data_IF_300395656446
#
_entry.id   IF_300395656446
#
_cell.length_a   1.000
_cell.length_b   1.000
_cell.length_c   1.000
_cell.angle_alpha   90.00
_cell.angle_beta   90.00
_cell.angle_gamma   90.00
#
_symmetry.space_group_name_H-M   'P 1'
#
loop_
_entity.id
_entity.type
_entity.pdbx_description
1 polymer ?
#
# COMPACT_ATOMS: atom_id res chain seq x y z
N UNK A 1 16.57 -14.79 7.48
CA UNK A 1 16.66 -13.61 8.10
C UNK A 1 16.01 -12.44 7.38
N UNK A 2 14.29 -12.10 7.43
CA UNK A 2 14.17 -10.99 7.10
C UNK A 2 14.41 -9.87 7.46
N UNK A 3 15.13 -8.99 6.29
CA UNK A 3 15.76 -7.70 6.70
C UNK A 3 14.52 -6.52 6.52
N UNK A 4 14.46 -6.36 7.74
CA UNK A 4 12.90 -5.48 7.44
C UNK A 4 14.12 -4.07 8.24
N UNK A 5 13.41 -2.86 8.24
CA UNK A 5 14.13 -1.45 8.37
C UNK A 5 13.88 -1.28 10.00
N UNK A 6 14.62 -0.30 10.21
CA UNK A 6 14.49 -0.32 11.85
C UNK A 6 13.01 -0.11 12.07
N UNK A 7 12.73 1.36 11.17
CA UNK A 7 10.89 1.43 11.00
C UNK A 7 9.89 0.59 10.69
N UNK A 8 10.17 -0.43 10.43
CA UNK A 8 9.51 -1.64 9.56
C UNK A 8 9.26 -2.07 8.79
N UNK A 9 10.01 -0.83 7.41
CA UNK A 9 9.93 -0.85 6.20
C UNK A 9 10.39 -2.58 5.79
N UNK A 10 10.00 -3.32 5.05
CA UNK A 10 10.52 -4.27 4.20
C UNK A 10 10.74 -3.87 2.93
N UNK A 11 11.97 -4.63 2.32
CA UNK A 11 12.34 -4.85 0.99
C UNK A 11 13.47 -3.66 0.29
N UNK A 12 13.23 -2.51 -0.50
CA UNK A 12 14.67 -2.77 -1.68
C UNK A 12 14.47 -0.95 -1.13
N UNK A 13 14.21 -0.70 -0.40
CA UNK A 13 13.24 0.88 0.41
C UNK A 13 13.53 1.26 1.72
N UNK A 14 14.27 2.35 2.65
CA UNK A 14 14.52 2.27 3.71
C UNK A 14 13.32 3.67 4.17
N UNK A 15 12.03 3.39 4.39
CA UNK A 15 11.15 4.68 4.34
C UNK A 15 11.63 5.61 5.94
N UNK A 16 12.21 4.97 6.78
CA UNK A 16 13.02 5.67 7.80
C UNK A 16 14.09 6.80 7.71
N UNK A 17 14.74 6.58 6.46
CA UNK A 17 15.43 7.88 5.81
C UNK A 17 15.13 8.42 5.15
N UNK A 18 14.12 8.10 3.90
CA UNK A 18 13.85 8.53 2.53
C UNK A 18 12.45 9.25 2.54
N UNK A 19 11.60 8.64 3.73
CA UNK A 19 9.89 8.83 3.80
C UNK A 19 9.72 10.72 4.43
N UNK A 20 10.63 11.39 5.10
CA UNK A 20 10.42 12.99 5.37
C UNK A 20 9.84 13.79 4.21
N UNK A 21 10.27 13.52 3.14
CA UNK A 21 9.74 14.44 2.00
C UNK A 21 8.98 13.61 1.24
N UNK A 22 8.18 11.94 0.99
CA UNK A 22 8.11 11.48 0.46
C UNK A 22 6.91 11.83 0.04
N UNK A 23 6.42 11.70 0.65
CA UNK A 23 4.53 12.64 0.39
C UNK A 23 4.75 14.02 -0.44
N UNK A 24 5.48 14.24 -0.71
CA UNK A 24 5.98 15.57 -1.33
C UNK A 24 5.95 15.54 -2.38
N UNK A 25 6.80 14.59 -3.11
CA UNK A 25 7.01 14.67 -4.44
C UNK A 25 5.90 13.14 -4.73
N UNK A 26 5.65 12.15 -4.21
CA UNK A 26 4.36 11.30 -4.89
C UNK A 26 2.95 12.21 -4.05
N UNK A 27 2.53 13.04 -5.54
CA UNK A 27 1.19 13.30 -5.80
C UNK A 27 0.86 12.53 -6.77
N UNK A 28 -0.70 11.91 -6.41
CA UNK A 28 -1.36 11.46 -7.29
C UNK A 28 -1.08 11.99 -8.51
N UNK A 29 -1.49 10.96 -9.47
CA UNK A 29 -2.29 11.35 -10.74
C UNK A 29 -3.55 11.27 -11.03
N UNK A 30 -4.69 11.99 -11.43
CA UNK A 30 -5.93 12.26 -11.12
C UNK A 30 -6.21 11.23 -12.51
N UNK A 31 -4.88 10.45 -13.65
CA UNK A 31 -5.82 9.28 -14.51
C UNK A 31 -6.02 8.52 -14.11
N UNK A 32 -4.64 8.05 -13.44
CA UNK A 32 -4.07 6.89 -12.60
C UNK A 32 -5.19 6.77 -11.04
N UNK A 33 -5.22 7.86 -10.67
CA UNK A 33 -6.38 7.81 -9.18
C UNK A 33 -7.71 7.21 -10.16
N UNK A 34 -8.21 7.87 -11.25
CA UNK A 34 -9.23 7.55 -11.85
C UNK A 34 -9.15 5.95 -12.35
N UNK A 35 -8.49 5.54 -12.65
CA UNK A 35 -7.98 4.27 -13.03
C UNK A 35 -8.57 3.18 -11.89
N UNK A 36 -7.58 3.11 -10.43
CA UNK A 36 -7.98 3.01 -9.47
C UNK A 36 -9.18 3.19 -8.84
N UNK A 37 -10.06 4.16 -9.08
CA UNK A 37 -11.15 4.14 -8.39
C UNK A 37 -12.36 3.41 -9.31
N UNK A 38 -12.31 3.66 -10.95
CA UNK A 38 -13.13 2.50 -11.42
C UNK A 38 -12.99 1.14 -11.68
N UNK A 39 -11.49 0.43 -11.09
CA UNK A 39 -10.77 -0.63 -11.33
C UNK A 39 -11.99 -0.99 -9.75
N UNK A 40 -12.12 -0.50 -8.70
CA UNK A 40 -12.61 -0.69 -6.86
C UNK A 40 -13.92 -0.57 -7.47
N UNK A 41 -14.90 -0.18 -8.55
CA UNK A 41 -16.33 -0.73 -8.46
C UNK A 41 -16.52 -1.92 -8.50
N UNK A 42 -17.48 -2.27 -7.85
CA UNK A 42 -18.09 -1.87 -7.29
C UNK A 42 -18.20 -1.65 -5.40
N UNK A 43 -16.99 -1.93 -5.25
CA UNK A 43 -16.91 -1.93 -3.88
C UNK A 43 -17.30 -0.86 -3.18
N UNK A 44 -17.43 -1.17 -1.55
CA UNK A 44 -17.70 -0.20 -0.82
C UNK A 44 -16.65 -0.34 0.41
N UNK A 45 -16.18 -1.36 0.73
CA UNK A 45 -15.36 -1.30 1.90
C UNK A 45 -13.68 -1.99 1.25
N UNK A 46 -12.65 -1.21 1.57
CA UNK A 46 -11.37 -1.69 0.53
C UNK A 46 -10.54 -1.69 1.77
N UNK A 47 -9.45 -3.28 1.48
CA UNK A 47 -8.23 -3.17 2.08
C UNK A 47 -7.44 -2.10 1.37
N UNK A 48 -5.92 -1.30 1.41
CA UNK A 48 -5.23 -0.88 1.09
C UNK A 48 -4.03 -1.65 2.05
N UNK A 49 -3.38 -2.92 1.27
CA UNK A 49 -2.23 -3.46 1.29
C UNK A 49 -0.95 -2.48 1.28
N UNK A 50 -0.20 -2.01 2.14
CA UNK A 50 1.26 -0.96 1.59
C UNK A 50 0.80 -0.21 1.55
N UNK A 51 0.01 0.75 2.08
CA UNK A 51 -0.92 1.55 1.92
C UNK A 51 -0.27 3.20 1.89
N UNK A 52 1.32 2.90 2.74
CA UNK A 52 2.32 4.20 2.70
C UNK A 52 1.36 5.50 2.93
N UNK A 53 1.96 6.65 2.75
CA UNK A 53 1.30 8.05 3.43
C UNK A 53 0.00 8.28 2.42
N UNK A 54 -0.71 7.10 1.99
CA UNK A 54 -1.70 7.42 1.50
C UNK A 54 -1.88 7.86 0.59
N UNK A 55 -1.43 8.05 -0.84
CA UNK A 55 -0.66 8.75 -1.55
C UNK A 55 -2.44 8.83 -2.95
N UNK A 56 -2.74 7.55 -3.07
CA UNK A 56 -3.88 7.20 -3.99
C UNK A 56 -4.57 6.07 -3.21
N UNK A 57 -4.83 6.88 -2.41
CA UNK A 57 -6.06 6.45 -1.24
C UNK A 57 -7.17 6.62 -1.68
N UNK A 58 -8.50 5.99 -2.02
CA UNK A 58 -9.45 6.70 -2.49
C UNK A 58 -10.26 7.21 -1.11
N UNK A 59 -10.90 8.35 -1.27
CA UNK A 59 -11.42 8.95 0.10
C UNK A 59 -13.52 8.97 -0.03
N UNK A 60 -13.69 8.53 -1.22
CA UNK A 60 -15.08 7.84 -1.13
C UNK A 60 -15.33 6.49 -1.15
N UNK A 61 -14.39 6.23 -0.24
CA UNK A 61 -14.47 4.35 0.33
C UNK A 61 -14.15 3.93 1.45
N UNK A 62 -14.54 3.01 2.32
CA UNK A 62 -14.66 2.71 3.64
C UNK A 62 -13.24 1.91 3.71
N UNK A 63 -12.49 2.92 3.56
CA UNK A 63 -10.71 2.13 3.16
C UNK A 63 -10.39 1.57 4.67
N UNK A 64 -10.15 0.60 4.56
CA UNK A 64 -8.50 -0.04 5.96
C UNK A 64 -7.21 -0.30 5.30
N UNK A 65 -6.71 0.94 6.03
CA UNK A 65 -4.60 0.95 5.70
C UNK A 65 -4.26 0.15 6.40
N UNK A 66 -3.09 -0.49 5.53
CA UNK A 66 -2.29 -1.62 6.33
C UNK A 66 -1.04 -0.88 5.72
N UNK A 67 0.07 -1.00 6.78
CA UNK A 67 1.51 -0.36 6.48
C UNK A 67 2.17 -0.73 7.49
N UNK A 68 3.09 -1.33 6.86
CA UNK A 68 4.63 -1.78 8.06
C UNK A 68 5.70 -0.78 8.51
N UNK A 69 5.87 0.46 7.75
CA UNK A 69 6.75 1.25 8.17
C UNK A 69 6.16 2.64 9.23
N UNK A 70 7.02 3.06 10.32
CA UNK A 70 6.13 3.75 11.24
C UNK A 70 5.91 5.25 10.81
N UNK A 71 7.43 5.39 10.01
CA UNK A 71 7.42 6.86 9.59
C UNK A 71 6.10 7.03 8.24
N UNK A 72 5.85 5.92 7.16
CA UNK A 72 4.71 5.92 6.38
C UNK A 72 3.71 6.35 6.98
N UNK A 73 3.21 5.39 8.19
CA UNK A 73 2.11 5.45 8.85
C UNK A 73 2.32 7.33 9.56
N UNK A 74 3.13 7.32 10.02
CA UNK A 74 3.13 8.68 10.95
C UNK A 74 2.78 9.61 10.00
N UNK A 75 3.13 9.47 8.44
CA UNK A 75 3.16 10.88 6.97
C UNK A 75 1.71 10.95 6.80
N UNK A 76 0.88 9.84 6.95
CA UNK A 76 -0.76 9.87 6.69
C UNK A 76 -1.26 11.33 7.06
N UNK A 77 -1.83 12.19 5.99
CA UNK A 77 -2.53 13.24 6.86
C UNK A 77 -3.82 12.84 7.25
N UNK A 78 -4.48 13.99 8.62
CA UNK A 78 -5.17 13.57 9.18
C UNK A 78 -6.38 13.10 8.71
N UNK A 79 -7.25 13.54 7.70
CA UNK A 79 -8.68 12.82 6.06
C UNK A 79 -8.78 11.77 6.03
N UNK A 80 -7.49 10.77 6.29
CA UNK A 80 -7.20 9.60 5.87
C UNK A 80 -7.24 8.92 7.57
N UNK A 81 -7.42 7.51 7.61
CA UNK A 81 -7.90 6.31 8.40
C UNK A 81 -6.60 6.39 8.61
N UNK A 82 -5.85 6.11 10.17
CA UNK A 82 -4.83 6.05 10.53
C UNK A 82 -4.72 4.38 10.18
N UNK A 83 -3.42 4.03 9.66
CA UNK A 83 -2.79 2.74 8.76
C UNK A 83 -2.45 1.73 10.32
N UNK A 84 -3.24 0.78 10.14
CA UNK A 84 -2.59 -0.17 10.74
C UNK A 84 -1.07 -1.26 10.41
N UNK A 85 -0.65 -1.27 11.61
CA UNK A 85 0.63 -1.93 11.35
C UNK A 85 0.64 -3.79 11.15
N UNK A 86 1.09 -3.93 10.13
CA UNK A 86 1.23 -5.48 9.34
C UNK A 86 2.04 -5.25 8.16
N UNK A 87 1.98 -6.60 7.23
CA UNK A 87 2.44 -7.04 6.29
C UNK A 87 1.42 -7.55 5.21
N UNK A 88 1.85 -8.13 4.46
CA UNK A 88 1.04 -8.86 2.91
C UNK A 88 0.74 -9.84 3.45
N UNK A 89 1.84 -10.36 3.96
CA UNK A 89 1.71 -12.33 4.09
C UNK A 89 1.21 -12.30 5.83
N UNK A 90 0.68 -11.58 6.13
CA UNK A 90 0.18 -11.86 7.60
C UNK A 90 -0.88 -11.09 7.46
N UNK A 91 -1.90 -11.01 7.01
CA UNK A 91 -3.09 -9.82 7.09
C UNK A 91 -3.69 -10.63 8.58
N UNK A 92 -4.27 -9.66 9.38
CA UNK A 92 -4.73 -9.61 10.74
C UNK A 92 -6.18 -9.50 10.89
N UNK A 93 -6.99 -10.06 9.83
CA UNK A 93 -8.05 -9.87 9.52
C UNK A 93 -8.84 -11.08 8.54
N UNK A 94 -10.06 -11.29 9.48
CA UNK A 94 -10.83 -12.71 8.84
C UNK A 94 -11.36 -12.62 7.37
N UNK A 95 -11.80 -13.77 6.91
CA UNK A 95 -12.18 -13.39 5.31
C UNK A 95 -13.60 -13.17 4.97
N UNK A 96 -13.52 -12.64 3.95
CA UNK A 96 -14.86 -12.05 2.96
C UNK A 96 -15.47 -10.55 3.82
N UNK A 97 -14.38 -10.05 4.75
CA UNK A 97 -14.88 -9.12 5.55
C UNK A 97 -14.16 -7.78 4.30
N UNK A 98 -13.85 -7.55 3.17
CA UNK A 98 -13.76 -6.65 2.43
C UNK A 98 -14.62 -6.85 1.07
N UNK A 99 -15.07 -5.66 0.45
CA UNK A 99 -15.60 -6.04 -1.29
C UNK A 99 -14.26 -5.80 -2.00
N UNK A 100 -13.32 -5.44 -1.93
CA UNK A 100 -11.60 -5.46 -2.65
C UNK A 100 -10.64 -5.45 -2.07
N UNK A 101 -9.64 -5.78 -2.49
CA UNK A 101 -8.42 -5.10 -1.76
C UNK A 101 -7.52 -4.51 -2.99
N UNK A 102 -6.65 -3.21 -2.45
CA UNK A 102 -5.50 -2.61 -3.41
C UNK A 102 -4.09 -2.83 -2.82
N UNK A 103 -3.26 -2.92 -3.66
CA UNK A 103 -1.95 -2.34 -3.70
C UNK A 103 -1.10 -1.94 -4.58
N UNK A 104 -0.72 -0.52 -4.07
CA UNK A 104 -0.36 0.78 -5.26
C UNK A 104 1.10 0.47 -5.57
N UNK A 105 2.17 -0.03 -5.86
CA UNK A 105 3.50 0.60 -6.41
C UNK A 105 3.90 0.12 -4.71
N UNK A 106 3.27 -1.08 -4.05
CA UNK A 106 4.10 -1.66 -2.82
C UNK A 106 4.52 -3.11 -3.50
N UNK A 107 3.74 -4.01 -3.74
CA UNK A 107 4.42 -5.11 -4.20
C UNK A 107 5.64 -5.85 -4.40
N UNK A 108 6.35 -4.86 -4.85
CA UNK A 108 7.72 -5.18 -5.31
C UNK A 108 8.50 -4.80 -3.66
N UNK A 109 8.09 -4.35 -3.00
CA UNK A 109 8.66 -4.52 -1.40
C UNK A 109 7.99 -5.79 -0.53
N UNK A 110 7.53 -6.71 -1.13
CA UNK A 110 6.83 -7.62 -0.30
C UNK A 110 7.58 -8.70 -0.58
N UNK A 111 8.51 -9.44 1.17
CA UNK A 111 9.11 -10.55 1.00
C UNK A 111 8.75 -11.61 0.47
N UNK A 112 7.85 -11.56 0.14
CA UNK A 112 7.02 -12.85 -0.20
C UNK A 112 5.91 -13.03 -0.84
N UNK A 113 6.06 -12.53 -2.42
CA UNK A 113 5.15 -12.17 -3.32
C UNK A 113 4.09 -13.29 -3.52
N UNK A 114 4.38 -14.74 -3.42
CA UNK A 114 3.52 -15.71 -3.94
C UNK A 114 2.02 -15.45 -1.90
N UNK A 115 2.89 -15.92 -0.72
CA UNK A 115 2.25 -15.61 0.20
C UNK A 115 1.63 -14.24 0.31
N UNK A 116 1.73 -13.01 0.10
CA UNK A 116 1.22 -11.82 0.18
C UNK A 116 -0.35 -11.96 -0.94
N UNK A 117 -0.39 -12.43 -2.22
CA UNK A 117 -1.01 -12.37 -2.49
C UNK A 117 -1.78 -13.93 -2.62
N UNK A 118 -1.56 -14.77 -1.75
CA UNK A 118 -2.44 -15.92 -1.07
C UNK A 118 -3.48 -15.10 -0.13
N UNK A 119 -3.01 -14.16 1.08
CA UNK A 119 -3.61 -13.91 1.59
C UNK A 119 -4.47 -12.19 1.15
N UNK A 120 -4.12 -11.99 0.14
CA UNK A 120 -5.06 -10.86 -0.71
C UNK A 120 -6.71 -11.72 -1.46
N UNK A 121 -6.26 -12.92 -1.61
CA UNK A 121 -7.29 -13.61 -2.12
C UNK A 121 -8.23 -14.36 -1.11
N UNK A 122 -7.87 -14.05 -0.03
CA UNK A 122 -9.33 -14.58 0.75
C UNK A 122 -10.48 -13.58 1.05
N UNK A 123 -10.30 -12.57 0.45
CA UNK A 123 -11.28 -11.51 0.46
C UNK A 123 -12.36 -11.94 -1.01
N UNK A 124 -13.85 -12.32 -0.59
CA UNK A 124 -14.69 -13.08 -1.32
C UNK A 124 -14.98 -12.09 -2.81
N UNK A 125 -14.25 -11.46 -3.72
CA UNK A 125 -14.74 -10.79 -4.18
C UNK A 125 -13.94 -9.77 -4.79
N UNK A 126 -13.39 -10.07 -6.45
CA UNK A 126 -12.25 -9.14 -7.40
C UNK A 126 -11.31 -8.14 -5.92
N UNK A 127 -9.78 -9.43 -5.94
CA UNK A 127 -8.95 -8.58 -5.80
C UNK A 127 -8.33 -7.80 -7.05
N UNK A 128 -8.38 -6.75 -6.83
CA UNK A 128 -8.18 -5.77 -7.97
C UNK A 128 -6.32 -4.85 -7.51
N UNK A 129 -5.56 -5.79 -8.04
CA UNK A 129 -4.14 -5.61 -7.46
C UNK A 129 -3.92 -4.22 -8.80
N UNK A 130 -3.18 -3.79 -8.16
CA UNK A 130 -2.56 -2.52 -9.14
C UNK A 130 -1.29 -2.19 -9.02
N UNK A 131 -0.22 -2.94 -9.49
CA UNK A 131 0.67 -3.05 -9.57
C UNK A 131 1.38 -1.64 -10.21
N UNK A 132 1.75 -0.56 -10.04
CA UNK A 132 2.81 0.37 -10.33
C UNK A 132 4.30 -0.22 -9.97
N UNK A 133 5.16 -0.42 -11.17
CA UNK A 133 6.42 -0.32 -11.37
C UNK A 133 7.25 1.17 -10.92
N UNK A 134 8.01 0.91 -9.76
CA UNK A 134 8.49 2.18 -9.00
C UNK A 134 9.51 2.68 -10.52
N UNK A 135 9.10 3.97 -10.94
CA UNK A 135 10.54 4.60 -11.26
C UNK A 135 11.78 4.72 -10.20
N UNK A 136 12.89 3.87 -10.80
CA UNK A 136 13.91 4.05 -10.05
C UNK A 136 14.37 5.92 -10.42
N UNK A 137 15.10 6.43 -9.13
CA UNK A 137 15.65 6.97 -9.30
C UNK A 137 16.13 7.35 -10.27
N UNK A 138 17.45 8.54 -10.90
CA UNK A 138 17.89 8.47 -12.11
C UNK A 138 19.34 8.07 -11.14
N UNK A 139 19.98 6.67 -11.90
CA UNK A 139 21.50 6.64 -11.28
C UNK A 139 22.26 7.51 -10.95
N UNK A 140 22.59 8.10 -10.28
CA UNK A 140 24.22 9.12 -10.20
C UNK A 140 24.68 8.46 -11.13
N UNK A 141 25.54 9.36 -12.09
CA UNK A 141 26.21 9.18 -13.17
C UNK A 141 27.66 9.07 -12.72
N UNK A 142 28.40 7.95 -12.44
CA UNK A 142 29.72 7.98 -12.28
C UNK A 142 30.39 9.20 -12.69
#
# INVERSE_FOLDING_TARGET
MSERFDDGSAGDADYGVIGREYSRYRRPDPAIAGLIREALRPARTVLNVGAGAGSYEPTDLEVTALEPSASMRAQRPAHLPRAIEGVAEALPFADGIFDAGMATFTVHQWQNLAQGLAEMRRFDGSLKLIVGHGIDSPSTPE
#
